data_IF_388760460656
#
_entry.id   IF_388760460656
#
_cell.length_a   1.000
_cell.length_b   1.000
_cell.length_c   1.000
_cell.angle_alpha   90.00
_cell.angle_beta   90.00
_cell.angle_gamma   90.00
#
_symmetry.space_group_name_H-M   'P 1'
#
loop_
_entity.id
_entity.type
_entity.pdbx_description
1 polymer ?
#
# COMPACT_ATOMS: atom_id res chain seq x y z
N UNK A 1 -56.21 -30.88 54.13
CA UNK A 1 -55.80 -29.64 54.60
C UNK A 1 -56.11 -28.83 53.39
N UNK A 2 -57.24 -28.52 52.85
CA UNK A 2 -56.92 -27.13 51.33
C UNK A 2 -56.19 -25.73 51.52
N UNK A 3 -55.71 -25.61 50.56
CA UNK A 3 -56.50 -24.04 49.74
C UNK A 3 -55.98 -24.24 48.56
N UNK A 4 -56.60 -24.01 47.70
CA UNK A 4 -56.83 -23.32 46.14
C UNK A 4 -56.42 -21.46 46.36
N UNK A 5 -55.95 -21.40 44.96
CA UNK A 5 -55.69 -19.84 45.10
C UNK A 5 -56.20 -20.06 43.30
N UNK A 6 -56.96 -19.55 42.83
CA UNK A 6 -57.55 -19.31 41.56
C UNK A 6 -56.31 -18.56 40.60
N UNK A 7 -56.65 -19.07 39.23
CA UNK A 7 -56.74 -17.86 37.87
C UNK A 7 -56.82 -16.18 38.11
N UNK A 8 -55.93 -15.81 37.12
CA UNK A 8 -56.38 -14.56 36.65
C UNK A 8 -55.03 -14.37 35.22
N UNK A 9 -55.83 -14.57 34.01
CA UNK A 9 -55.39 -14.38 32.79
C UNK A 9 -55.66 -13.20 32.97
N UNK A 10 -54.99 -12.45 31.99
CA UNK A 10 -54.71 -11.08 31.74
C UNK A 10 -54.10 -11.13 30.23
N UNK A 11 -55.20 -10.59 29.05
CA UNK A 11 -54.94 -10.76 27.53
C UNK A 11 -53.69 -9.51 27.35
N UNK A 12 -53.03 -9.76 26.92
CA UNK A 12 -51.96 -8.42 26.17
C UNK A 12 -52.32 -8.74 25.16
N UNK A 13 -52.45 -7.42 24.02
CA UNK A 13 -52.80 -6.96 23.21
C UNK A 13 -52.03 -7.17 21.85
N UNK A 14 -52.26 -7.46 20.75
CA UNK A 14 -51.29 -7.63 19.24
C UNK A 14 -51.25 -6.20 19.34
N UNK A 15 -49.82 -5.36 19.11
CA UNK A 15 -49.59 -4.20 18.41
C UNK A 15 -48.34 -4.44 17.92
N UNK A 16 -47.98 -3.71 16.70
CA UNK A 16 -47.14 -3.18 15.89
C UNK A 16 -45.90 -3.93 15.64
N UNK A 17 -46.04 -4.57 14.79
CA UNK A 17 -44.60 -5.00 13.67
C UNK A 17 -43.98 -3.77 13.59
N UNK A 18 -42.38 -3.43 14.47
CA UNK A 18 -41.34 -2.80 13.92
C UNK A 18 -40.61 -3.09 13.42
N UNK A 19 -40.39 -2.30 11.63
CA UNK A 19 -39.24 -2.79 11.13
C UNK A 19 -38.32 -2.49 12.03
N UNK A 20 -36.85 -3.19 11.91
CA UNK A 20 -35.65 -3.43 12.53
C UNK A 20 -35.03 -2.85 11.29
N UNK A 21 -34.60 -1.17 11.38
CA UNK A 21 -33.67 -1.01 10.25
C UNK A 21 -32.04 -1.49 11.00
N UNK A 22 -31.95 -2.41 10.48
CA UNK A 22 -30.34 -2.42 10.27
C UNK A 22 -29.21 -1.46 9.77
N UNK A 23 -29.13 -0.62 11.33
CA UNK A 23 -28.29 0.54 10.60
C UNK A 23 -26.67 -1.19 11.29
N UNK A 24 -25.93 -0.98 9.51
CA UNK A 24 -24.66 -1.31 9.68
C UNK A 24 -23.81 -0.49 10.31
N UNK A 25 -23.67 -0.47 12.03
CA UNK A 25 -22.61 -0.14 12.53
C UNK A 25 -21.28 -0.27 12.00
N UNK A 26 -20.89 0.81 11.15
CA UNK A 26 -19.02 0.12 10.55
C UNK A 26 -17.96 0.14 11.46
N UNK A 27 -17.57 -0.89 11.68
CA UNK A 27 -16.35 -1.24 12.45
C UNK A 27 -15.39 -0.11 12.45
N UNK A 28 -15.63 0.58 13.46
CA UNK A 28 -14.42 1.42 13.84
C UNK A 28 -13.55 0.96 14.51
N UNK A 29 -11.59 1.67 14.65
CA UNK A 29 -11.20 1.69 15.94
C UNK A 29 -10.78 2.53 16.88
N UNK A 30 -11.15 1.65 17.88
CA UNK A 30 -10.50 2.26 18.99
C UNK A 30 -10.09 3.72 18.94
N UNK A 31 -11.01 4.82 19.58
CA UNK A 31 -9.81 5.95 19.60
C UNK A 31 -8.77 6.03 20.32
N UNK A 32 -7.70 6.73 20.03
CA UNK A 32 -6.58 7.46 20.80
C UNK A 32 -7.78 8.72 21.65
N UNK A 33 -7.23 9.62 23.15
CA UNK A 33 -7.91 10.42 23.07
C UNK A 33 -7.26 11.70 22.06
N UNK A 34 -8.99 12.55 22.12
CA UNK A 34 -8.84 13.45 20.82
C UNK A 34 -8.17 14.92 21.46
N UNK A 35 -6.95 15.02 20.62
CA UNK A 35 -6.79 16.35 20.33
C UNK A 35 -7.06 16.80 19.38
N UNK A 36 -8.08 18.17 19.30
CA UNK A 36 -8.64 18.34 18.58
C UNK A 36 -8.15 19.09 17.17
N UNK A 37 -7.25 18.61 16.12
CA UNK A 37 -7.72 19.02 14.51
C UNK A 37 -8.58 18.69 13.79
N UNK A 38 -8.46 19.43 13.01
CA UNK A 38 -10.15 19.47 11.96
C UNK A 38 -9.81 18.57 11.08
N UNK A 39 -10.96 18.37 9.98
CA UNK A 39 -11.38 17.44 9.23
C UNK A 39 -10.18 16.14 8.40
N UNK A 40 -10.20 14.98 8.65
CA UNK A 40 -9.11 14.36 7.79
C UNK A 40 -8.95 14.66 6.45
N UNK A 41 -8.20 14.88 6.25
CA UNK A 41 -7.82 15.01 4.67
C UNK A 41 -7.06 13.74 4.13
N UNK A 42 -7.29 12.71 3.97
CA UNK A 42 -6.67 11.45 3.74
C UNK A 42 -6.67 11.90 1.74
N UNK A 43 -5.45 11.72 1.51
CA UNK A 43 -5.65 11.80 0.10
C UNK A 43 -5.68 10.66 -0.83
N UNK A 44 -6.50 10.46 -1.32
CA UNK A 44 -6.70 9.23 -2.41
C UNK A 44 -6.58 9.60 -3.58
N UNK A 45 -6.03 8.60 -4.53
CA UNK A 45 -5.34 8.12 -5.83
C UNK A 45 -6.46 7.02 -6.73
N UNK A 46 -7.47 7.07 -7.06
CA UNK A 46 -7.53 6.01 -7.22
C UNK A 46 -7.21 5.36 -8.71
N UNK A 47 -6.70 4.34 -8.82
CA UNK A 47 -5.85 3.89 -9.96
C UNK A 47 -6.30 4.02 -11.46
N UNK A 48 -7.78 4.53 -11.14
CA UNK A 48 -8.35 4.75 -12.61
C UNK A 48 -8.27 6.33 -12.72
N UNK A 49 -8.42 7.17 -11.53
CA UNK A 49 -7.91 8.58 -11.95
C UNK A 49 -6.17 9.21 -12.00
N UNK A 50 -5.63 8.15 -12.12
CA UNK A 50 -4.39 8.16 -12.44
C UNK A 50 -3.82 8.72 -13.77
N UNK A 51 -3.21 10.28 -13.85
CA UNK A 51 -3.05 10.55 -15.39
C UNK A 51 -1.32 9.88 -15.81
N UNK A 52 -1.86 9.30 -17.05
CA UNK A 52 -0.26 8.25 -17.50
C UNK A 52 -0.04 9.25 -18.72
N UNK A 53 1.13 9.40 -18.62
CA UNK A 53 2.14 10.09 -19.28
C UNK A 53 3.66 9.33 -20.03
N UNK A 54 3.63 9.43 -20.73
CA UNK A 54 5.22 8.55 -20.89
C UNK A 54 6.36 9.51 -19.86
N UNK A 55 7.12 8.18 -18.77
CA UNK A 55 7.96 7.98 -17.99
C UNK A 55 9.39 9.22 -18.73
N UNK A 56 10.06 8.84 -19.71
CA UNK A 56 10.75 9.26 -20.33
C UNK A 56 10.26 9.92 -21.65
N UNK A 57 9.65 11.26 -22.13
CA UNK A 57 9.22 11.96 -22.67
C UNK A 57 10.44 12.07 -24.41
N UNK A 58 11.44 12.01 -24.14
CA UNK A 58 12.51 12.36 -25.18
C UNK A 58 12.33 10.75 -26.22
N UNK A 59 11.90 9.97 -25.61
CA UNK A 59 11.41 8.21 -26.18
C UNK A 59 10.19 8.30 -26.73
N UNK A 60 9.10 9.18 -26.51
CA UNK A 60 7.73 8.93 -26.96
C UNK A 60 7.16 7.65 -26.91
N UNK A 61 6.56 7.22 -27.94
CA UNK A 61 6.01 5.76 -27.52
C UNK A 61 6.40 4.77 -26.91
N UNK A 62 7.94 4.97 -27.35
CA UNK A 62 8.89 4.01 -26.78
C UNK A 62 9.13 3.66 -25.35
N UNK A 63 9.06 4.75 -24.58
CA UNK A 63 8.80 5.17 -23.13
C UNK A 63 7.96 3.91 -22.40
N UNK A 64 7.93 3.56 -21.09
CA UNK A 64 7.40 3.05 -20.41
C UNK A 64 5.96 4.53 -20.12
N UNK A 65 4.82 3.94 -19.42
CA UNK A 65 3.98 5.36 -19.36
C UNK A 65 4.26 5.14 -17.81
N UNK A 66 4.34 6.68 -17.05
CA UNK A 66 4.13 6.94 -15.90
C UNK A 66 2.97 7.59 -15.23
N UNK A 67 2.28 7.47 -13.78
CA UNK A 67 1.56 8.33 -13.68
C UNK A 67 1.93 8.32 -12.24
N UNK A 68 1.91 9.68 -11.64
CA UNK A 68 2.44 10.36 -10.18
C UNK A 68 1.12 10.02 -9.10
N UNK A 69 1.47 9.36 -8.30
CA UNK A 69 0.53 9.06 -7.10
C UNK A 69 0.54 10.09 -5.84
N UNK A 70 1.74 10.39 -5.60
CA UNK A 70 1.99 11.37 -4.73
C UNK A 70 3.40 12.43 -5.00
N UNK A 71 3.62 13.64 -4.11
CA UNK A 71 5.16 14.14 -4.49
C UNK A 71 4.92 14.31 -6.50
N UNK A 72 5.87 14.45 -7.02
CA UNK A 72 6.32 15.07 -8.17
C UNK A 72 7.79 14.96 -8.81
N UNK A 73 7.78 13.59 -9.19
CA UNK A 73 9.20 13.08 -10.12
C UNK A 73 9.73 13.59 -10.92
N UNK A 74 9.26 14.66 -11.55
CA UNK A 74 9.72 16.24 -12.20
C UNK A 74 10.64 16.61 -11.28
N UNK A 75 10.36 17.29 -10.21
CA UNK A 75 10.81 18.43 -8.97
C UNK A 75 11.67 17.33 -8.34
N UNK A 76 12.70 18.21 -7.13
CA UNK A 76 13.28 17.88 -5.67
C UNK A 76 12.30 16.99 -4.92
N UNK A 77 12.61 16.57 -3.94
CA UNK A 77 11.85 16.12 -3.18
C UNK A 77 11.09 14.59 -3.89
N UNK A 78 10.90 13.84 -2.62
CA UNK A 78 10.24 12.82 -2.42
C UNK A 78 9.18 12.70 -3.36
N UNK A 79 8.70 11.22 -4.04
CA UNK A 79 7.61 11.25 -4.91
C UNK A 79 7.68 9.42 -5.18
N UNK A 80 6.22 9.70 -5.37
CA UNK A 80 5.48 7.85 -5.26
C UNK A 80 5.18 7.68 -6.98
N UNK A 81 5.21 7.31 -8.01
CA UNK A 81 4.12 6.51 -9.26
C UNK A 81 3.84 5.75 -9.22
N UNK A 82 3.23 5.23 -10.40
CA UNK A 82 3.04 4.03 -11.04
C UNK A 82 4.17 3.68 -12.34
N UNK A 83 4.24 2.29 -12.68
CA UNK A 83 5.11 2.61 -14.29
C UNK A 83 4.58 1.72 -14.72
N UNK A 84 4.05 1.68 -16.21
CA UNK A 84 3.25 0.50 -16.85
C UNK A 84 4.24 0.36 -18.15
N UNK A 85 4.55 -1.06 -18.40
CA UNK A 85 5.48 -1.71 -19.28
C UNK A 85 4.44 -2.25 -20.20
N UNK A 86 5.05 -2.23 -21.37
CA UNK A 86 4.28 -2.89 -22.76
C UNK A 86 4.67 -4.49 -22.64
N UNK A 87 3.73 -5.45 -23.06
CA UNK A 87 4.42 -7.09 -23.26
C UNK A 87 5.93 -7.02 -23.98
N UNK A 88 7.12 -7.48 -23.67
CA UNK A 88 8.23 -8.00 -24.18
C UNK A 88 9.38 -6.66 -24.36
N UNK A 89 8.83 -5.40 -23.17
CA UNK A 89 9.49 -4.19 -23.27
C UNK A 89 10.51 -4.88 -22.97
N UNK A 90 11.92 -3.74 -22.52
CA UNK A 90 12.92 -4.07 -22.30
C UNK A 90 13.85 -2.85 -22.62
N UNK A 91 14.18 -2.34 -21.71
CA UNK A 91 15.27 -1.18 -22.22
C UNK A 91 16.81 -1.11 -22.31
N UNK A 92 17.22 -0.03 -23.06
CA UNK A 92 18.52 -0.30 -23.33
C UNK A 92 19.03 -0.34 -21.97
N UNK A 93 20.78 -0.56 -21.97
CA UNK A 93 21.88 -0.37 -20.55
C UNK A 93 21.27 1.48 -20.36
N UNK A 94 21.10 1.31 -19.00
CA UNK A 94 21.21 2.78 -18.37
C UNK A 94 21.14 3.38 -16.63
N UNK A 95 20.93 3.90 -16.09
CA UNK A 95 21.22 4.95 -14.90
C UNK A 95 19.86 5.47 -14.57
N UNK A 96 20.17 5.47 -13.91
CA UNK A 96 18.99 6.53 -12.90
C UNK A 96 20.03 7.79 -11.94
N UNK A 97 19.75 8.84 -11.83
CA UNK A 97 20.35 9.76 -10.97
C UNK A 97 19.95 9.68 -9.40
N UNK A 98 19.12 9.51 -9.49
CA UNK A 98 18.38 9.09 -7.75
C UNK A 98 18.48 7.30 -7.37
N UNK A 99 18.47 7.11 -6.12
CA UNK A 99 17.92 5.40 -5.75
C UNK A 99 16.57 4.95 -5.80
N UNK A 100 16.17 4.63 -6.56
CA UNK A 100 14.74 4.27 -6.55
C UNK A 100 14.59 2.55 -6.24
N UNK A 101 12.89 2.55 -5.58
CA UNK A 101 12.87 1.47 -5.00
C UNK A 101 10.90 0.90 -5.70
N UNK A 102 10.89 -0.46 -5.95
CA UNK A 102 9.87 -0.89 -6.84
C UNK A 102 8.96 -2.05 -6.06
N UNK A 103 7.67 -2.13 -6.30
CA UNK A 103 6.79 -3.36 -6.22
C UNK A 103 6.20 -3.86 -7.27
N UNK A 104 6.13 -4.53 -7.88
CA UNK A 104 5.47 -5.36 -8.95
C UNK A 104 3.77 -5.47 -8.35
N UNK A 105 3.22 -4.87 -9.04
CA UNK A 105 2.07 -5.08 -8.90
C UNK A 105 1.22 -5.74 -10.04
N UNK A 106 0.91 -6.17 -10.83
CA UNK A 106 0.78 -6.56 -11.98
C UNK A 106 2.02 -7.02 -12.99
N UNK A 107 1.55 -8.73 -13.52
CA UNK A 107 2.96 -8.87 -14.12
C UNK A 107 4.16 -9.73 -14.13
N UNK A 108 5.29 -9.42 -14.88
CA UNK A 108 6.51 -9.80 -14.21
C UNK A 108 7.65 -8.88 -14.89
N UNK A 109 8.73 -8.54 -13.72
CA UNK A 109 9.73 -7.55 -13.92
C UNK A 109 10.46 -7.91 -13.54
N UNK A 110 11.98 -7.76 -14.99
CA UNK A 110 13.24 -8.16 -14.20
C UNK A 110 13.91 -6.64 -14.52
N UNK A 111 14.57 -6.47 -13.67
CA UNK A 111 15.67 -5.37 -13.35
C UNK A 111 16.68 -5.55 -12.56
N UNK A 112 17.95 -5.78 -13.25
CA UNK A 112 19.30 -6.02 -12.78
C UNK A 112 20.37 -5.45 -13.53
N UNK A 113 21.56 -5.51 -13.24
CA UNK A 113 22.67 -5.39 -14.45
C UNK A 113 22.52 -6.61 -15.85
N UNK A 114 22.85 -5.19 -16.83
CA UNK A 114 23.13 -5.82 -17.82
C UNK A 114 23.13 -6.98 -17.94
N UNK A 115 24.78 -7.93 -17.69
CA UNK A 115 25.31 -8.95 -17.73
C UNK A 115 24.52 -10.03 -16.48
N UNK A 116 23.64 -9.62 -15.95
CA UNK A 116 22.97 -10.68 -15.08
C UNK A 116 22.13 -12.08 -15.77
N UNK A 117 21.78 -13.11 -15.16
CA UNK A 117 20.88 -13.70 -16.01
C UNK A 117 19.39 -13.16 -15.58
N UNK A 118 19.03 -13.53 -16.15
CA UNK A 118 17.05 -12.57 -16.27
C UNK A 118 16.40 -13.45 -15.11
N UNK A 119 16.13 -12.45 -13.85
CA UNK A 119 15.36 -13.00 -12.65
C UNK A 119 13.91 -12.15 -12.87
N UNK A 120 12.62 -13.16 -13.19
CA UNK A 120 12.06 -12.61 -13.05
C UNK A 120 11.17 -12.34 -12.24
N UNK A 121 10.35 -10.74 -11.64
CA UNK A 121 10.00 -11.01 -10.50
C UNK A 121 8.59 -10.19 -10.42
N UNK A 122 7.48 -11.62 -10.32
CA UNK A 122 5.92 -11.36 -10.42
C UNK A 122 5.26 -10.40 -9.07
N UNK A 123 4.04 -10.50 -9.32
CA UNK A 123 3.19 -9.38 -8.48
C UNK A 123 3.96 -9.60 -6.72
N UNK A 124 3.42 -8.60 -6.12
CA UNK A 124 4.64 -8.64 -4.92
C UNK A 124 6.00 -8.91 -4.50
N UNK A 125 6.76 -9.14 -5.41
CA UNK A 125 7.99 -8.59 -5.27
C UNK A 125 8.51 -7.05 -5.20
N UNK A 126 9.84 -7.28 -5.02
CA UNK A 126 10.20 -5.50 -4.65
C UNK A 126 12.01 -5.64 -5.14
N UNK A 127 12.09 -4.75 -5.34
CA UNK A 127 13.84 -4.14 -5.74
C UNK A 127 14.08 -2.72 -5.57
N UNK A 128 15.02 -2.90 -5.48
CA UNK A 128 16.04 -1.50 -4.94
C UNK A 128 16.81 -1.11 -6.11
N UNK A 129 16.97 -0.11 -6.91
CA UNK A 129 18.13 0.47 -7.74
C UNK A 129 18.91 1.52 -7.40
N UNK A 130 20.13 1.34 -6.95
CA UNK A 130 21.10 2.34 -6.41
C UNK A 130 21.03 3.74 -7.91
N UNK A 131 21.54 4.85 -7.49
CA UNK A 131 21.73 5.68 -8.08
C UNK A 131 23.24 5.21 -8.74
N UNK A 132 22.86 5.74 -10.15
CA UNK A 132 24.26 5.35 -11.03
C UNK A 132 24.71 4.62 -11.38
N UNK A 133 23.70 3.67 -10.96
CA UNK A 133 24.38 1.44 -11.06
C UNK A 133 23.41 1.18 -12.82
N UNK A 134 24.49 0.72 -13.39
CA UNK A 134 23.35 0.74 -15.13
C UNK A 134 22.61 -0.92 -14.76
N UNK A 135 22.03 -0.44 -15.14
CA UNK A 135 20.22 -2.17 -15.40
C UNK A 135 19.97 -1.56 -16.76
N UNK A 136 19.08 -3.13 -16.99
CA UNK A 136 17.93 -3.01 -17.63
C UNK A 136 16.62 -3.50 -17.18
N UNK A 137 15.57 -3.27 -17.45
CA UNK A 137 14.65 -3.09 -16.62
C UNK A 137 13.37 -4.02 -17.96
N UNK A 138 12.94 -4.97 -17.92
CA UNK A 138 12.17 -5.83 -19.12
C UNK A 138 10.77 -6.28 -18.04
N UNK A 139 9.58 -6.41 -19.08
CA UNK A 139 8.83 -6.66 -18.51
C UNK A 139 8.19 -7.78 -20.09
N UNK A 140 7.96 -9.08 -19.26
CA UNK A 140 7.25 -10.42 -19.79
C UNK A 140 5.97 -10.46 -20.24
N UNK A 141 4.97 -9.99 -19.07
CA UNK A 141 3.67 -10.19 -19.35
C UNK A 141 2.87 -9.14 -20.37
N UNK A 142 1.85 -9.88 -20.71
CA UNK A 142 1.00 -8.37 -21.56
C UNK A 142 0.48 -7.59 -20.95
N UNK A 143 0.69 -7.12 -19.54
CA UNK A 143 0.15 -5.91 -19.17
C UNK A 143 1.06 -6.37 -17.73
N UNK A 144 1.44 -4.98 -17.96
CA UNK A 144 3.10 -5.26 -16.16
C UNK A 144 3.37 -3.75 -15.57
N UNK A 145 2.43 -3.49 -14.71
CA UNK A 145 2.80 -2.60 -14.02
C UNK A 145 3.17 -2.92 -12.17
N UNK A 146 4.36 -1.49 -12.08
CA UNK A 146 4.67 -1.92 -10.63
C UNK A 146 4.78 -0.29 -9.95
N UNK A 147 4.53 -0.33 -8.85
CA UNK A 147 4.92 1.08 -8.21
C UNK A 147 6.64 1.49 -7.84
N UNK A 148 6.87 2.83 -7.90
CA UNK A 148 8.16 3.02 -7.76
C UNK A 148 7.94 4.31 -7.12
N UNK A 149 9.38 4.54 -5.97
CA UNK A 149 9.48 5.85 -5.52
C UNK A 149 10.89 6.54 -4.88
N UNK A 150 10.85 7.49 -5.12
CA UNK A 150 12.39 8.26 -5.10
C UNK A 150 12.49 9.18 -3.42
N UNK A 151 13.89 8.88 -2.92
CA UNK A 151 13.55 9.64 -1.60
C UNK A 151 13.75 11.40 -1.91
N UNK A 152 14.50 11.46 -3.27
CA UNK A 152 15.06 12.74 -3.72
C UNK A 152 14.15 13.01 -5.48
N UNK A 153 14.15 14.10 -6.43
CA UNK A 153 13.88 14.08 -7.74
C UNK A 153 14.53 15.10 -7.88
N UNK A 154 14.81 15.36 -9.24
CA UNK A 154 13.84 14.71 -10.17
C UNK A 154 14.17 13.55 -10.80
N UNK A 155 13.68 12.40 -10.84
CA UNK A 155 13.65 10.87 -11.19
C UNK A 155 14.43 11.41 -13.28
N UNK A 156 15.58 11.46 -13.41
CA UNK A 156 15.93 11.58 -14.60
C UNK A 156 16.85 9.79 -14.91
N UNK A 157 16.58 9.27 -16.37
CA UNK A 157 17.08 8.36 -17.19
C UNK A 157 18.24 9.05 -18.07
N UNK A 158 19.21 8.14 -17.60
CA UNK A 158 20.80 9.01 -17.85
C UNK A 158 21.56 7.48 -18.82
N UNK A 159 22.38 7.71 -19.71
CA UNK A 159 22.96 6.73 -20.61
C UNK A 159 24.40 5.97 -19.46
N UNK A 160 24.48 4.84 -19.93
CA UNK A 160 24.97 3.78 -19.10
C UNK A 160 26.97 4.28 -18.93
N UNK A 161 27.02 4.64 -20.04
CA UNK A 161 28.57 5.55 -19.30
C UNK A 161 28.37 6.02 -18.71
N UNK A 162 27.52 7.19 -18.10
CA UNK A 162 27.49 8.23 -17.05
C UNK A 162 27.63 7.37 -15.72
N UNK A 163 27.53 5.86 -15.74
CA UNK A 163 27.37 5.29 -14.22
C UNK A 163 28.45 5.65 -13.33
N UNK A 164 28.69 5.44 -12.05
CA UNK A 164 28.96 5.52 -11.20
C UNK A 164 28.62 5.08 -9.87
N UNK A 165 29.54 4.52 -8.70
CA UNK A 165 29.23 4.28 -7.52
C UNK A 165 28.63 5.06 -6.42
N UNK A 166 27.40 4.26 -6.15
CA UNK A 166 26.86 5.15 -5.05
C UNK A 166 27.40 4.84 -3.69
N UNK A 167 27.84 3.72 -3.77
CA UNK A 167 28.19 2.58 -2.26
C UNK A 167 26.68 1.52 -1.95
N UNK A 168 25.65 1.94 -2.57
CA UNK A 168 24.32 1.13 -2.29
C UNK A 168 25.08 0.30 -2.83
N UNK A 169 23.88 -0.57 -2.89
CA UNK A 169 23.89 -2.09 -3.93
C UNK A 169 22.59 -2.86 -4.10
N UNK A 170 22.22 -3.01 -5.20
CA UNK A 170 20.50 -3.65 -6.21
C UNK A 170 20.33 -4.64 -5.04
N UNK A 171 19.01 -4.77 -4.57
CA UNK A 171 18.19 -5.75 -4.14
C UNK A 171 17.57 -5.86 -4.95
N UNK A 172 17.02 -7.30 -5.64
CA UNK A 172 16.32 -8.39 -5.65
C UNK A 172 15.55 -9.05 -5.03
N UNK A 173 14.05 -9.10 -4.41
CA UNK A 173 13.13 -9.96 -3.85
C UNK A 173 12.12 -10.34 -4.26
N UNK A 174 12.58 -11.47 -4.66
CA UNK A 174 10.78 -12.52 -5.04
C UNK A 174 10.60 -12.53 -3.66
N UNK A 175 9.01 -12.20 -4.34
CA UNK A 175 7.43 -12.70 -3.32
C UNK A 175 7.60 -13.71 -2.21
N UNK A 176 8.26 -14.56 -2.56
CA UNK A 176 8.40 -15.55 -1.76
C UNK A 176 9.53 -16.02 -0.85
N UNK A 177 10.45 -15.05 -1.11
CA UNK A 177 11.51 -15.17 -0.21
C UNK A 177 11.07 -13.96 0.94
N UNK A 178 10.53 -13.40 0.77
CA UNK A 178 9.69 -12.53 1.76
C UNK A 178 9.41 -13.07 3.34
N UNK A 179 9.85 -12.91 4.32
CA UNK A 179 10.27 -13.05 5.90
C UNK A 179 8.44 -11.93 6.47
N UNK A 180 7.49 -13.00 6.61
CA UNK A 180 6.63 -12.54 7.16
C UNK A 180 6.56 -12.98 8.64
N UNK A 181 6.26 -11.33 9.13
CA UNK A 181 5.95 -11.19 10.69
C UNK A 181 4.91 -11.03 11.10
N UNK A 182 4.23 -11.85 12.51
CA UNK A 182 2.94 -11.59 12.79
C UNK A 182 2.80 -11.18 14.36
N UNK A 183 1.98 -11.11 15.02
CA UNK A 183 1.83 -10.22 16.49
C UNK A 183 2.34 -11.21 17.51
N UNK A 184 2.92 -12.51 17.00
CA UNK A 184 4.08 -12.89 18.19
C UNK A 184 5.42 -12.89 18.00
N UNK A 185 5.62 -11.92 16.72
CA UNK A 185 7.53 -11.27 16.50
C UNK A 185 7.31 -10.21 16.24
N UNK A 186 6.85 -9.53 16.36
CA UNK A 186 6.56 -7.32 16.49
C UNK A 186 5.26 -6.94 17.03
N UNK A 187 5.40 -6.05 18.38
CA UNK A 187 5.03 -5.03 18.56
C UNK A 187 3.75 -4.39 17.90
N UNK A 188 4.21 -3.96 16.94
CA UNK A 188 3.74 -3.51 15.87
C UNK A 188 2.43 -3.73 15.44
N UNK A 189 2.03 -5.23 15.47
CA UNK A 189 0.81 -6.03 15.07
C UNK A 189 0.21 -6.08 16.31
N UNK A 190 -1.56 -5.75 16.58
CA UNK A 190 -2.36 -6.15 17.40
C UNK A 190 -2.58 -7.52 17.88
N UNK A 191 -2.26 -8.36 18.55
CA UNK A 191 -2.82 -9.59 19.28
C UNK A 191 -3.73 -10.22 18.80
N UNK A 192 -4.85 -9.39 18.20
CA UNK A 192 -6.14 -9.92 18.08
C UNK A 192 -5.92 -10.06 16.27
N UNK A 193 -5.05 -9.34 15.43
CA UNK A 193 -5.18 -9.29 13.85
C UNK A 193 -4.53 -10.45 13.81
N UNK A 194 -4.95 -10.76 12.34
CA UNK A 194 -4.26 -11.69 11.53
C UNK A 194 -3.41 -11.03 10.49
N UNK A 195 -3.36 -10.14 10.60
CA UNK A 195 -2.27 -8.82 9.79
C UNK A 195 -0.91 -9.46 10.16
N UNK A 196 0.02 -9.40 8.96
CA UNK A 196 1.19 -9.84 9.10
C UNK A 196 2.19 -8.32 8.41
N UNK A 197 3.49 -8.13 8.12
CA UNK A 197 4.63 -7.41 7.88
C UNK A 197 5.64 -7.77 7.47
N UNK A 198 6.41 -7.42 6.28
CA UNK A 198 7.52 -8.04 5.71
C UNK A 198 8.21 -6.53 5.80
N UNK A 199 9.41 -6.57 5.87
CA UNK A 199 9.91 -5.36 5.88
C UNK A 199 10.57 -4.97 4.66
N UNK A 200 11.04 -4.19 3.73
CA UNK A 200 11.53 -4.17 3.16
C UNK A 200 13.44 -3.10 2.85
N UNK A 201 13.39 -2.42 3.33
CA UNK A 201 14.22 -1.52 3.29
C UNK A 201 13.66 -0.33 4.43
N UNK A 202 14.72 0.23 5.08
CA UNK A 202 15.11 1.24 6.03
C UNK A 202 16.10 2.36 5.94
N UNK A 203 16.10 3.60 5.87
CA UNK A 203 17.13 4.58 5.93
C UNK A 203 17.24 5.50 7.26
N UNK A 204 18.33 5.25 7.97
CA UNK A 204 18.26 6.15 9.15
C UNK A 204 18.68 7.22 9.28
N UNK A 205 19.55 7.63 7.92
CA UNK A 205 19.76 8.82 7.77
C UNK A 205 18.55 10.03 7.16
N UNK A 206 17.66 9.08 6.69
CA UNK A 206 16.57 10.05 5.67
C UNK A 206 15.31 9.80 6.63
N UNK A 207 15.16 10.28 8.44
CA UNK A 207 14.78 10.25 9.23
C UNK A 207 13.76 8.98 9.77
N UNK A 208 14.78 8.12 9.70
CA UNK A 208 14.23 7.04 9.88
C UNK A 208 12.94 5.80 8.84
N UNK A 209 12.92 6.78 7.53
CA UNK A 209 12.07 6.30 6.29
C UNK A 209 12.31 4.74 6.23
N UNK A 210 11.14 4.13 6.20
CA UNK A 210 11.07 2.35 5.68
C UNK A 210 10.35 2.36 4.54
N UNK A 211 10.24 1.33 4.21
CA UNK A 211 9.36 0.89 3.39
C UNK A 211 8.80 -1.09 3.99
N UNK A 212 7.66 -1.39 3.76
CA UNK A 212 7.12 -2.88 4.25
C UNK A 212 6.31 -3.04 3.41
N UNK A 213 5.57 -4.43 3.27
CA UNK A 213 4.33 -5.11 3.14
C UNK A 213 3.80 -5.94 4.33
N UNK A 214 2.73 -5.36 3.58
CA UNK A 214 1.01 -5.29 5.16
C UNK A 214 0.45 -6.58 3.88
N UNK A 215 0.32 -7.23 4.76
CA UNK A 215 -0.97 -8.09 4.36
C UNK A 215 -2.07 -8.34 5.48
N UNK A 216 -2.84 -8.16 5.01
CA UNK A 216 -4.47 -8.09 5.53
C UNK A 216 -5.34 -9.81 5.27
N UNK A 217 -6.01 -10.69 5.81
CA UNK A 217 -6.50 -11.86 6.01
C UNK A 217 -7.70 -11.69 4.90
N UNK A 218 -8.47 -12.21 4.03
CA UNK A 218 -9.38 -11.89 3.54
C UNK A 218 -10.67 -12.30 4.74
N UNK A 219 -11.57 -11.16 3.99
CA UNK A 219 -12.69 -10.18 5.04
C UNK A 219 -12.33 -9.54 6.14
N UNK A 220 -10.60 -9.49 6.61
CA UNK A 220 -10.40 -8.40 8.11
C UNK A 220 -10.26 -7.31 7.66
N UNK A 221 -10.38 -6.43 8.91
CA UNK A 221 -10.08 -5.00 8.55
C UNK A 221 -8.92 -4.49 9.42
N UNK A 222 -7.99 -3.73 9.49
CA UNK A 222 -7.16 -2.80 10.25
C UNK A 222 -7.02 -1.33 10.07
N UNK A 223 -6.69 -0.50 11.15
CA UNK A 223 -6.18 0.49 11.42
C UNK A 223 -4.45 0.32 10.99
N UNK A 224 -4.31 1.19 10.32
CA UNK A 224 -2.78 1.78 9.95
C UNK A 224 -2.54 3.20 10.87
N UNK A 225 -1.62 3.21 12.33
CA UNK A 225 -1.34 4.00 12.59
C UNK A 225 -0.22 4.42 12.52
N UNK A 226 0.23 6.25 12.75
CA UNK A 226 1.42 6.50 12.71
C UNK A 226 1.24 7.72 13.74
N UNK A 227 2.25 7.68 15.52
CA UNK A 227 1.62 9.27 15.99
C UNK A 227 3.41 10.29 14.84
N UNK A 228 4.18 10.05 14.53
CA UNK A 228 4.98 10.56 13.85
C UNK A 228 5.08 11.29 12.39
N UNK A 229 4.77 10.21 11.74
CA UNK A 229 4.55 10.60 10.37
C UNK A 229 3.28 10.32 9.71
N UNK A 230 2.90 11.25 8.53
CA UNK A 230 1.99 10.52 7.57
C UNK A 230 2.37 9.21 7.39
N UNK A 231 1.62 8.33 6.56
CA UNK A 231 1.93 6.88 6.02
C UNK A 231 1.26 7.13 4.70
N UNK A 232 2.23 6.40 3.89
CA UNK A 232 1.84 6.45 2.01
C UNK A 232 1.30 4.75 2.35
N UNK A 233 0.51 4.85 1.59
CA UNK A 233 -0.13 3.07 1.62
C UNK A 233 -0.40 2.96 0.19
N UNK A 234 0.11 2.05 -0.64
CA UNK A 234 -0.39 1.54 -1.95
C UNK A 234 -0.98 0.32 -1.94
N UNK A 235 -2.11 0.05 -2.52
CA UNK A 235 -2.46 -1.16 -2.56
C UNK A 235 -1.82 -2.21 -3.80
N UNK A 236 -1.70 -3.03 -3.44
CA UNK A 236 -0.79 -4.01 -4.68
C UNK A 236 -1.62 -5.08 -4.81
N UNK A 237 -2.14 -6.06 -4.15
CA UNK A 237 -3.11 -6.91 -4.52
C UNK A 237 -4.41 -6.94 -3.85
N UNK A 238 -5.64 -7.98 -4.11
CA UNK A 238 -7.00 -7.73 -4.00
C UNK A 238 -7.73 -7.20 -3.84
N UNK A 239 -8.82 -6.56 -3.14
CA UNK A 239 -10.11 -6.14 -3.04
C UNK A 239 -10.26 -5.37 -1.84
N UNK A 240 -8.88 -4.68 -1.75
CA UNK A 240 -9.13 -3.77 -0.59
C UNK A 240 -9.97 -2.09 -0.48
N UNK A 241 -10.64 -1.66 0.62
CA UNK A 241 -11.39 -0.87 0.89
C UNK A 241 -10.68 0.51 1.77
N UNK A 242 -10.92 1.42 1.97
CA UNK A 242 -10.61 2.61 2.70
C UNK A 242 -11.95 3.32 3.36
N UNK A 243 -11.95 3.30 4.37
CA UNK A 243 -12.76 3.93 5.26
C UNK A 243 -12.54 5.06 6.25
N UNK A 244 -12.63 6.34 5.52
CA UNK A 244 -12.10 7.36 6.43
C UNK A 244 -12.97 7.94 7.37
N UNK A 245 -12.53 8.28 9.03
CA UNK A 245 -13.14 8.56 9.73
C UNK A 245 -13.92 9.80 9.13
N UNK A 246 -14.95 9.51 10.05
CA UNK A 246 -15.86 10.96 9.58
C UNK A 246 -16.71 11.05 7.75
N UNK A 247 -16.07 9.72 7.36
CA UNK A 247 -17.37 9.48 5.63
C UNK A 247 -17.88 8.23 6.34
N UNK A 248 -18.96 8.22 5.37
CA UNK A 248 -20.00 7.37 5.65
C UNK A 248 -19.96 6.18 4.63
N UNK A 249 -18.97 6.26 3.49
CA UNK A 249 -19.22 5.76 2.03
C UNK A 249 -17.53 5.70 2.30
N UNK A 250 -17.17 4.29 2.27
CA UNK A 250 -15.91 3.12 1.88
C UNK A 250 -15.29 3.89 0.64
N UNK A 251 -14.12 3.92 0.41
CA UNK A 251 -13.85 4.27 -1.28
C UNK A 251 -12.65 2.87 -1.20
N UNK A 252 -13.00 2.09 -2.77
CA UNK A 252 -12.05 1.10 -2.88
C UNK A 252 -10.81 1.80 -3.65
N UNK A 253 -10.23 0.49 -3.09
CA UNK A 253 -8.38 0.62 -3.65
C UNK A 253 -8.40 -0.39 -4.80
N UNK A 254 -8.36 -0.56 -5.66
CA UNK A 254 -8.10 -1.38 -6.72
C UNK A 254 -6.46 -1.10 -6.58
N UNK A 255 -5.82 -2.68 -7.15
CA UNK A 255 -4.34 -2.48 -7.40
C UNK A 255 -3.75 -1.50 -7.91
N UNK A 256 -2.42 -0.87 -7.45
CA UNK A 256 -2.06 0.41 -7.91
C UNK A 256 -2.73 1.94 -7.35
N UNK A 257 -3.95 1.67 -6.72
CA UNK A 257 -4.52 3.35 -6.04
C UNK A 257 -4.26 3.18 -5.11
N UNK A 258 -3.67 4.83 -4.59
CA UNK A 258 -3.24 5.22 -3.39
C UNK A 258 -3.74 5.63 -2.20
N UNK A 259 -3.44 5.63 -1.11
CA UNK A 259 -4.29 7.03 0.15
C UNK A 259 -3.19 7.13 0.86
N UNK A 260 -2.62 8.51 1.24
CA UNK A 260 -2.07 8.93 2.23
C UNK A 260 -2.99 9.27 3.47
N UNK A 261 -2.53 8.75 4.88
CA UNK A 261 -2.63 8.35 5.78
C UNK A 261 -2.18 9.50 6.87
N UNK A 262 -2.87 10.64 7.32
CA UNK A 262 -2.59 11.71 8.60
C UNK A 262 -1.98 10.79 9.31
N UNK A 263 -1.21 11.71 10.04
CA UNK A 263 -0.09 11.26 11.42
C UNK A 263 -1.61 11.25 12.67
N UNK A 264 -1.96 10.59 13.48
CA UNK A 264 -2.58 10.44 14.44
C UNK A 264 -4.40 10.28 13.76
N UNK A 265 -4.27 9.69 12.98
CA UNK A 265 -5.32 9.38 12.21
C UNK A 265 -5.62 8.05 12.81
N UNK A 266 -6.98 7.67 12.54
CA UNK A 266 -7.65 6.17 12.72
C UNK A 266 -8.25 5.69 11.37
N UNK A 267 -7.63 5.49 10.24
CA UNK A 267 -8.39 5.13 8.82
C UNK A 267 -8.28 3.97 9.19
N UNK A 268 -9.75 3.13 8.50
CA UNK A 268 -9.64 1.48 8.40
C UNK A 268 -9.61 1.29 6.93
N UNK A 269 -8.80 0.55 6.87
CA UNK A 269 -8.21 -0.41 5.53
C UNK A 269 -9.19 -1.82 5.70
N UNK A 270 -9.88 -1.90 4.97
CA UNK A 270 -11.11 -3.54 4.71
C UNK A 270 -10.11 -4.13 3.43
N UNK A 271 -9.98 -5.25 3.78
CA UNK A 271 -9.82 -6.58 3.12
C UNK A 271 -10.77 -7.11 2.39
N UNK A 272 -11.83 -6.97 0.92
CA UNK A 272 -12.92 -8.25 0.75
C UNK A 272 -12.51 -9.49 1.03
N UNK A 273 -13.76 -10.76 0.76
CA UNK A 273 -13.57 -11.59 1.54
C UNK A 273 -13.22 -12.84 0.45
N UNK A 274 -12.58 -12.36 -0.74
CA UNK A 274 -12.73 -14.21 -1.37
C UNK A 274 -10.81 -13.96 -1.39
N UNK A 275 -9.82 -13.11 -1.07
CA UNK A 275 -8.67 -13.22 -0.90
C UNK A 275 -7.83 -12.05 -0.05
N UNK A 276 -6.68 -12.84 0.06
CA UNK A 276 -5.74 -11.46 1.50
C UNK A 276 -5.87 -9.98 0.41
N UNK A 277 -5.51 -9.08 1.00
CA UNK A 277 -4.73 -8.03 0.58
C UNK A 277 -3.47 -7.65 0.80
N UNK A 278 -3.17 -6.98 -0.08
CA UNK A 278 -1.56 -6.31 -0.09
C UNK A 278 -1.72 -5.09 -0.16
N UNK A 279 -0.48 -4.53 0.43
CA UNK A 279 -0.45 -2.93 0.49
C UNK A 279 1.11 -2.88 0.43
N UNK A 280 1.84 -2.19 0.28
CA UNK A 280 2.84 -1.53 0.25
C UNK A 280 2.58 -0.10 1.35
N UNK A 281 3.47 0.23 2.55
CA UNK A 281 3.03 1.02 3.49
C UNK A 281 5.13 1.83 3.16
N UNK A 282 4.85 3.30 3.25
CA UNK A 282 5.86 3.90 3.24
C UNK A 282 5.59 4.62 4.70
N UNK A 283 6.67 4.43 5.42
CA UNK A 283 6.62 5.65 6.98
C UNK A 283 7.75 5.85 6.99
N UNK A 284 7.52 7.22 8.06
CA UNK A 284 9.41 7.96 8.76
C UNK A 284 8.67 7.58 10.34
N UNK A 285 9.49 6.42 10.47
CA UNK A 285 9.47 5.85 11.87
C UNK A 285 8.42 4.55 12.03
N UNK A 286 8.16 4.12 13.21
CA UNK A 286 7.53 2.78 13.35
C UNK A 286 5.63 3.21 13.14
N UNK A 287 4.92 2.21 12.45
CA UNK A 287 3.58 2.66 12.89
C UNK A 287 2.96 1.30 13.34
N UNK A 288 1.59 1.48 13.94
CA UNK A 288 1.31 -0.09 14.44
C UNK A 288 -0.01 -0.29 13.48
N UNK A 289 -0.24 -1.46 13.23
CA UNK A 289 -1.41 -2.37 13.02
C UNK A 289 -2.43 -2.90 13.84
N UNK A 290 -3.20 -2.36 14.08
CA UNK A 290 -4.42 -2.24 14.82
C UNK A 290 -6.05 -3.12 14.43
N UNK A 291 -6.05 -3.93 14.69
CA UNK A 291 -7.43 -4.45 14.09
C UNK A 291 -8.68 -3.84 14.19
N UNK A 292 -9.59 -3.84 13.48
CA UNK A 292 -10.64 -2.73 13.78
C UNK A 292 -12.06 -4.03 14.36
N UNK A 293 -12.22 -3.89 15.25
CA UNK A 293 -12.95 -4.21 16.16
C UNK A 293 -14.70 -4.19 15.35
N UNK A 294 -14.95 -5.19 14.65
CA UNK A 294 -16.38 -5.62 14.28
C UNK A 294 -17.24 -4.82 14.87
#
# INVERSE_FOLDING_TARGET
MAMSLTETLRKIPFGALGALLFVSAGAGCASAPDISRGVSGADIVPVSAVEWGPLNPARGDASPRAGTLWGDRTSAGESGFLVQFKEGFSSPPHIHNVTYRGVVIEGVIHNDDPGAADMWLPAGSFWTQPAGEAHVTSAGDAFNMAYVEIDDGPYLVKPADESFDSGERPVSLDHTNLVWLDASDITWIDRDGGAKISFLWNSPENNGAQGALVKLPAGQSACLRSNQSDLRVVAISGAPEVHLKGKAESAPLAPGSYVGLEANTSDNLACGADADCLFYVRSEGEFEIVSAKS
#
